data_IF_547686619188
#
_entry.id   IF_547686619188
#
_cell.length_a   1.000
_cell.length_b   1.000
_cell.length_c   1.000
_cell.angle_alpha   90.00
_cell.angle_beta   90.00
_cell.angle_gamma   90.00
#
_symmetry.space_group_name_H-M   'P 1'
#
loop_
_entity.id
_entity.type
_entity.pdbx_description
1 polymer ?
#
# COMPACT_ATOMS: atom_id res chain seq x y z
N UNK A 1 -0.38 -21.12 31.50
CA UNK A 1 -0.73 -21.97 29.73
C UNK A 1 -1.60 -20.58 29.47
N UNK A 2 -1.97 -19.90 28.55
CA UNK A 2 -2.37 -19.01 27.84
C UNK A 2 -3.62 -19.56 27.18
N UNK A 3 -4.64 -18.86 27.19
CA UNK A 3 -5.94 -19.67 26.27
C UNK A 3 -6.05 -18.74 24.89
N UNK A 4 -5.24 -17.91 24.75
CA UNK A 4 -5.09 -17.05 23.82
C UNK A 4 -4.31 -17.41 22.72
N UNK A 5 -2.94 -18.00 23.06
CA UNK A 5 -1.75 -18.59 22.22
C UNK A 5 -2.89 -20.04 21.42
N UNK A 6 -3.72 -20.97 22.42
CA UNK A 6 -4.29 -21.97 21.61
C UNK A 6 -5.14 -21.62 20.35
N UNK A 7 -6.15 -20.63 20.69
CA UNK A 7 -7.10 -20.03 19.74
C UNK A 7 -6.63 -19.52 18.30
N UNK A 8 -5.55 -19.31 18.51
CA UNK A 8 -4.57 -18.29 17.47
C UNK A 8 -4.39 -19.51 16.54
N UNK A 9 -3.60 -20.65 17.68
CA UNK A 9 -3.03 -21.89 16.50
C UNK A 9 -4.02 -22.46 16.15
N UNK A 10 -5.41 -22.91 16.82
CA UNK A 10 -6.44 -23.66 16.39
C UNK A 10 -6.92 -22.86 14.74
N UNK A 11 -7.00 -21.12 14.94
CA UNK A 11 -7.31 -20.55 13.82
C UNK A 11 -6.88 -20.70 12.95
N UNK A 12 -5.49 -20.62 12.77
CA UNK A 12 -4.42 -20.67 11.77
C UNK A 12 -4.09 -22.07 11.15
N UNK A 13 -4.65 -23.15 12.35
CA UNK A 13 -4.56 -24.62 11.54
C UNK A 13 -5.98 -24.72 10.44
N UNK A 14 -7.26 -24.09 11.22
CA UNK A 14 -8.48 -24.08 10.19
C UNK A 14 -8.29 -23.18 9.08
N UNK A 15 -8.00 -21.87 8.93
CA UNK A 15 -7.55 -21.40 7.62
C UNK A 15 -6.01 -22.02 6.84
N UNK A 16 -5.42 -23.03 7.16
CA UNK A 16 -4.38 -23.34 6.49
C UNK A 16 -4.97 -24.35 5.81
N UNK A 17 -5.63 -25.30 6.26
CA UNK A 17 -6.73 -26.30 5.80
C UNK A 17 -7.81 -25.84 5.05
N UNK A 18 -8.60 -24.82 5.01
CA UNK A 18 -8.70 -23.76 3.99
C UNK A 18 -8.67 -23.61 2.84
N UNK A 19 -6.94 -23.14 3.14
CA UNK A 19 -6.42 -22.21 1.68
C UNK A 19 -6.30 -23.57 0.55
N UNK A 20 -5.68 -24.91 2.06
CA UNK A 20 -5.32 -26.10 1.08
C UNK A 20 -6.46 -26.78 0.33
N UNK A 21 -7.61 -26.59 0.90
CA UNK A 21 -9.46 -27.37 0.15
C UNK A 21 -10.02 -26.35 -1.04
N UNK A 22 -9.31 -25.29 -0.92
CA UNK A 22 -9.59 -24.52 -1.98
C UNK A 22 -9.00 -24.14 -3.13
N UNK A 23 -7.56 -24.78 -2.98
CA UNK A 23 -6.64 -24.72 -4.18
C UNK A 23 -6.81 -26.13 -5.17
N UNK A 24 -7.50 -27.31 -4.06
CA UNK A 24 -7.40 -29.13 -4.38
C UNK A 24 -8.72 -28.65 -5.63
N UNK A 25 -9.89 -27.82 -4.57
CA UNK A 25 -11.15 -28.10 -5.89
C UNK A 25 -11.11 -27.32 -6.97
N UNK A 26 -9.56 -26.54 -7.10
CA UNK A 26 -9.61 -26.06 -8.77
C UNK A 26 -9.34 -26.50 -9.67
N UNK A 27 -8.53 -27.85 -9.28
CA UNK A 27 -8.02 -28.58 -10.31
C UNK A 27 -9.03 -29.88 -10.88
N UNK A 28 -9.46 -29.19 -12.04
CA UNK A 28 -10.64 -30.10 -12.93
C UNK A 28 -11.11 -29.44 -14.24
N UNK A 29 -9.92 -29.04 -14.49
CA UNK A 29 -9.94 -28.31 -16.13
C UNK A 29 -8.68 -28.82 -16.40
N UNK A 30 -7.86 -29.31 -17.70
CA UNK A 30 -7.37 -29.97 -18.56
C UNK A 30 -6.28 -28.99 -18.70
N UNK A 31 -4.88 -29.36 -18.12
CA UNK A 31 -3.82 -29.69 -19.05
C UNK A 31 -2.82 -29.46 -18.22
N UNK A 32 -1.48 -30.73 -18.67
CA UNK A 32 -0.02 -30.41 -17.76
C UNK A 32 0.56 -29.56 -18.71
N UNK A 33 2.02 -28.78 -17.57
CA UNK A 33 2.83 -28.75 -17.61
C UNK A 33 3.71 -28.62 -16.14
N UNK A 34 4.59 -29.23 -16.16
CA UNK A 34 5.91 -30.11 -15.34
C UNK A 34 6.84 -28.42 -15.49
N UNK A 35 6.77 -27.82 -14.39
CA UNK A 35 8.26 -27.63 -13.68
C UNK A 35 8.55 -27.60 -12.16
N UNK A 36 9.64 -28.22 -11.48
CA UNK A 36 9.95 -28.57 -10.25
C UNK A 36 9.67 -27.68 -9.18
N UNK A 37 9.16 -28.43 -7.69
CA UNK A 37 9.73 -28.65 -7.05
C UNK A 37 11.01 -28.18 -6.41
N UNK A 38 11.51 -27.35 -5.56
CA UNK A 38 13.14 -27.07 -4.68
C UNK A 38 12.81 -27.10 -3.36
N UNK A 39 12.36 -28.10 -2.50
CA UNK A 39 12.59 -27.56 -0.99
C UNK A 39 12.10 -26.91 -0.15
N UNK A 40 10.98 -27.49 0.72
CA UNK A 40 10.74 -27.37 2.09
C UNK A 40 11.59 -28.42 2.57
N UNK A 41 12.38 -27.97 3.75
CA UNK A 41 13.00 -28.35 4.97
C UNK A 41 13.89 -27.66 5.25
N UNK A 42 14.16 -26.82 6.54
CA UNK A 42 14.28 -27.41 7.76
C UNK A 42 13.74 -25.90 8.53
N UNK A 43 12.86 -25.99 9.56
CA UNK A 43 12.15 -25.57 10.57
C UNK A 43 13.54 -26.13 11.93
N UNK A 44 15.12 -25.34 12.23
CA UNK A 44 15.65 -26.10 13.37
C UNK A 44 15.36 -24.67 14.49
N UNK A 45 14.84 -25.00 15.79
CA UNK A 45 14.14 -24.28 16.78
C UNK A 45 16.04 -23.95 17.41
N UNK A 46 16.38 -23.08 18.04
CA UNK A 46 17.13 -22.85 18.83
C UNK A 46 16.86 -21.77 20.00
N UNK A 47 16.28 -22.13 20.89
CA UNK A 47 16.14 -21.12 21.91
C UNK A 47 17.10 -21.35 23.28
N UNK A 48 18.14 -20.78 23.50
CA UNK A 48 19.39 -20.54 24.86
C UNK A 48 18.92 -19.25 25.32
N UNK A 49 18.61 -19.21 26.88
CA UNK A 49 18.96 -18.42 27.35
C UNK A 49 20.52 -18.04 27.99
N UNK A 50 20.33 -17.11 27.95
CA UNK A 50 22.13 -16.72 28.80
C UNK A 50 22.09 -14.99 28.94
N UNK A 51 21.81 -14.56 30.26
CA UNK A 51 22.29 -13.28 30.58
C UNK A 51 23.41 -12.75 30.18
N UNK A 52 24.03 -11.45 30.17
CA UNK A 52 25.25 -10.58 30.37
C UNK A 52 25.19 -9.19 30.09
N UNK A 53 25.33 -8.80 31.01
CA UNK A 53 25.40 -7.15 30.72
C UNK A 53 26.85 -6.87 29.89
N UNK A 54 26.89 -6.02 29.06
CA UNK A 54 27.94 -4.78 28.90
C UNK A 54 27.38 -3.57 28.17
N UNK A 55 27.89 -2.38 29.14
CA UNK A 55 27.26 -1.50 28.64
C UNK A 55 27.97 -0.94 27.90
N UNK A 56 27.94 0.73 27.42
CA UNK A 56 28.76 2.01 26.39
C UNK A 56 28.40 1.53 24.74
N UNK A 57 28.45 2.66 23.97
CA UNK A 57 28.00 4.04 24.66
C UNK A 57 27.60 4.93 23.44
N UNK A 58 26.95 6.05 23.86
CA UNK A 58 26.02 6.63 22.63
C UNK A 58 26.93 8.17 22.59
N UNK A 59 27.53 7.94 21.14
CA UNK A 59 27.42 9.54 20.92
C UNK A 59 26.80 10.56 21.25
N UNK A 60 27.72 11.21 22.36
CA UNK A 60 27.13 12.63 23.18
C UNK A 60 27.83 13.44 22.16
N UNK A 61 26.49 14.81 21.94
CA UNK A 61 26.63 16.01 21.27
C UNK A 61 27.77 17.07 21.63
N UNK A 62 28.75 17.65 21.21
CA UNK A 62 30.04 18.35 21.68
C UNK A 62 29.73 19.36 22.34
N UNK A 63 29.51 19.46 23.34
CA UNK A 63 29.06 20.41 24.74
C UNK A 63 30.80 20.85 24.72
N UNK A 64 30.59 22.44 25.27
CA UNK A 64 32.15 22.96 24.43
C UNK A 64 32.62 22.86 26.01
N UNK A 65 34.57 22.66 25.81
CA UNK A 65 34.88 22.47 26.95
C UNK A 65 35.35 23.96 27.43
N UNK A 66 34.50 24.08 28.91
CA UNK A 66 34.85 24.74 29.76
C UNK A 66 36.29 24.57 30.73
N UNK A 67 37.46 25.41 30.12
CA UNK A 67 38.18 25.25 30.63
C UNK A 67 38.90 25.67 32.30
N UNK A 68 39.34 25.02 32.92
CA UNK A 68 39.25 25.39 34.41
C UNK A 68 40.40 26.32 34.39
N UNK A 69 39.67 27.48 34.39
CA UNK A 69 40.94 29.30 35.17
C UNK A 69 41.61 28.79 35.96
N UNK A 70 43.28 28.25 35.67
CA UNK A 70 43.81 28.35 36.84
C UNK A 70 44.00 29.60 37.65
N UNK A 71 43.82 29.73 38.21
CA UNK A 71 44.24 31.34 39.43
C UNK A 71 45.43 30.26 39.83
N UNK A 72 46.40 31.58 39.73
CA UNK A 72 47.42 31.75 40.28
C UNK A 72 47.48 32.46 41.67
N UNK A 73 48.07 31.82 42.27
CA UNK A 73 48.40 31.87 43.73
C UNK A 73 48.50 33.58 44.30
N UNK A 74 47.65 34.05 44.65
CA UNK A 74 46.75 34.82 46.25
C UNK A 74 47.88 34.49 46.79
N UNK A 75 49.05 35.58 46.47
CA UNK A 75 50.25 36.00 47.76
C UNK A 75 49.28 37.23 48.41
N UNK A 76 48.78 36.69 49.64
CA UNK A 76 48.20 37.85 50.60
C UNK A 76 49.11 39.27 50.48
N UNK A 77 48.32 40.19 49.59
CA UNK A 77 48.45 41.65 49.58
C UNK A 77 48.96 42.40 51.10
N UNK A 78 50.29 42.13 51.62
CA UNK A 78 50.45 43.06 52.41
C UNK A 78 50.04 44.22 52.27
N UNK A 79 49.29 44.77 53.48
CA UNK A 79 48.21 46.01 53.74
C UNK A 79 49.86 46.93 54.52
N UNK A 80 50.13 48.12 53.42
CA UNK A 80 50.51 49.25 54.15
C UNK A 80 49.86 50.38 55.02
N UNK A 81 50.36 50.17 56.29
CA UNK A 81 49.40 50.78 57.55
C UNK A 81 48.57 52.17 56.69
N UNK A 82 47.58 52.25 57.03
CA UNK A 82 46.94 53.60 57.27
C UNK A 82 46.07 54.73 56.76
N UNK A 83 45.29 53.76 55.91
CA UNK A 83 44.25 55.23 55.02
C UNK A 83 43.02 54.38 55.61
N UNK A 84 42.21 54.94 56.79
CA UNK A 84 40.46 54.93 56.73
C UNK A 84 40.16 53.91 55.72
N UNK A 85 39.75 53.06 56.07
CA UNK A 85 38.62 52.67 55.19
C UNK A 85 37.20 52.40 55.96
N UNK A 86 37.05 53.20 54.95
CA UNK A 86 35.42 53.34 55.28
C UNK A 86 34.20 51.94 54.76
N UNK A 87 33.98 51.34 55.89
CA UNK A 87 32.66 50.64 56.05
C UNK A 87 31.56 50.71 54.75
N UNK A 88 31.39 51.66 54.83
CA UNK A 88 29.89 52.40 54.04
C UNK A 88 30.90 52.12 52.31
N UNK A 89 31.93 52.77 51.92
CA UNK A 89 32.35 52.52 51.01
C UNK A 89 32.84 50.67 50.12
N UNK A 90 32.71 49.90 51.23
CA UNK A 90 32.91 48.64 51.10
C UNK A 90 31.25 48.42 50.34
N UNK A 91 30.67 48.50 51.47
CA UNK A 91 28.97 48.39 51.02
C UNK A 91 28.92 49.54 49.78
N UNK A 92 28.83 49.86 49.45
CA UNK A 92 28.52 50.64 47.78
C UNK A 92 29.15 49.92 47.08
N UNK A 93 30.57 49.39 47.22
CA UNK A 93 30.85 48.67 46.11
C UNK A 93 30.69 47.11 46.51
N UNK A 94 30.00 46.39 47.21
CA UNK A 94 29.61 45.08 47.09
C UNK A 94 28.31 45.67 46.21
N UNK A 95 27.28 46.13 46.62
CA UNK A 95 25.92 46.72 46.06
C UNK A 95 26.44 46.93 44.26
N UNK A 96 27.44 47.91 44.13
CA UNK A 96 28.04 48.40 42.60
C UNK A 96 27.77 47.06 42.04
N UNK A 97 29.11 46.11 42.60
CA UNK A 97 29.29 45.03 41.92
C UNK A 97 27.98 43.97 41.62
N UNK A 98 27.41 43.75 42.76
CA UNK A 98 26.77 42.55 42.84
C UNK A 98 25.34 43.60 41.31
N UNK A 99 24.88 44.24 41.51
CA UNK A 99 23.73 45.27 40.42
C UNK A 99 24.92 45.19 39.16
N UNK A 100 25.73 45.45 38.58
CA UNK A 100 26.75 44.99 37.68
C UNK A 100 26.81 43.29 37.16
N UNK A 101 27.12 42.65 37.85
CA UNK A 101 27.02 40.75 37.86
C UNK A 101 25.26 40.46 37.19
N UNK A 102 24.37 41.15 38.01
CA UNK A 102 23.02 41.05 37.71
C UNK A 102 22.85 41.42 36.37
N UNK A 103 23.34 42.20 36.04
CA UNK A 103 22.96 43.27 34.98
C UNK A 103 23.59 42.59 33.71
N UNK A 104 24.94 41.92 34.03
CA UNK A 104 25.56 41.08 32.88
C UNK A 104 25.31 39.81 32.94
N UNK A 105 24.65 38.69 33.80
CA UNK A 105 23.77 37.80 33.64
C UNK A 105 22.64 37.82 33.23
N UNK A 106 21.71 38.81 33.18
CA UNK A 106 20.44 39.33 32.38
C UNK A 106 21.17 39.08 30.90
N UNK A 107 21.74 40.27 30.64
CA UNK A 107 22.09 40.39 28.83
C UNK A 107 22.68 39.28 28.16
N UNK A 108 23.37 38.26 29.21
CA UNK A 108 24.37 36.97 28.68
C UNK A 108 23.11 36.12 28.73
N UNK A 109 21.99 36.01 29.64
CA UNK A 109 20.71 34.92 29.69
C UNK A 109 20.11 35.46 28.07
N UNK A 110 19.52 37.14 27.32
CA UNK A 110 19.17 36.87 26.84
C UNK A 110 20.07 36.75 25.54
N UNK A 111 21.15 37.30 25.05
CA UNK A 111 21.68 37.26 23.98
C UNK A 111 22.11 35.38 23.87
N UNK A 112 21.87 34.51 24.69
CA UNK A 112 22.38 33.23 24.45
C UNK A 112 21.18 32.87 24.16
N UNK A 113 20.06 33.38 24.67
CA UNK A 113 18.57 32.35 23.78
C UNK A 113 17.92 33.16 22.73
N UNK A 114 18.30 34.23 22.76
CA UNK A 114 18.10 35.25 21.11
C UNK A 114 19.11 34.46 20.38
N UNK A 115 20.56 34.15 20.13
CA UNK A 115 21.58 33.54 19.21
C UNK A 115 20.76 32.09 19.08
N UNK A 116 20.94 31.30 20.26
CA UNK A 116 19.94 29.92 20.53
C UNK A 116 18.70 30.01 19.15
N UNK A 117 17.74 30.66 18.90
CA UNK A 117 16.54 30.82 18.88
C UNK A 117 17.06 31.34 17.21
N UNK A 118 17.79 32.27 17.04
CA UNK A 118 18.16 32.58 15.63
C UNK A 118 18.66 31.06 14.76
N UNK A 119 19.47 30.82 15.01
CA UNK A 119 20.11 29.14 14.88
C UNK A 119 19.60 28.58 14.47
N UNK A 120 18.03 27.95 15.69
CA UNK A 120 17.07 26.58 15.51
C UNK A 120 16.46 27.18 14.45
N UNK A 121 15.81 28.61 14.41
CA UNK A 121 15.12 29.36 12.92
C UNK A 121 15.90 29.09 11.94
N UNK A 122 17.20 29.37 11.71
CA UNK A 122 17.28 29.14 10.40
C UNK A 122 17.73 27.43 10.07
N UNK A 123 17.96 26.96 10.68
CA UNK A 123 18.08 25.47 10.98
C UNK A 123 17.01 24.68 10.15
N UNK A 124 15.83 24.96 11.21
CA UNK A 124 14.47 24.90 10.73
C UNK A 124 14.04 24.91 9.36
N UNK A 125 14.59 26.50 8.93
CA UNK A 125 14.18 27.00 7.32
C UNK A 125 15.13 26.34 6.51
N UNK A 126 15.97 25.96 6.30
CA UNK A 126 16.87 25.10 5.44
C UNK A 126 16.63 23.35 5.30
N UNK A 127 15.69 23.05 6.41
CA UNK A 127 15.08 22.13 6.70
C UNK A 127 13.99 21.55 5.97
N UNK A 128 13.17 22.83 6.01
CA UNK A 128 11.84 23.18 5.41
C UNK A 128 12.05 23.38 3.19
N UNK A 129 13.02 24.27 3.27
CA UNK A 129 13.46 23.77 2.42
C UNK A 129 14.06 23.11 1.64
N UNK A 130 14.55 22.22 2.30
CA UNK A 130 15.08 21.00 1.78
C UNK A 130 13.54 20.30 1.09
N UNK A 131 13.06 20.52 2.32
CA UNK A 131 11.59 19.31 2.71
C UNK A 131 11.01 20.06 0.91
N UNK A 132 10.53 21.12 0.74
CA UNK A 132 9.62 21.51 -0.16
C UNK A 132 10.39 21.50 -1.65
N UNK A 133 11.47 21.29 -1.75
CA UNK A 133 12.41 21.36 -3.05
C UNK A 133 12.43 19.96 -3.43
N UNK A 134 12.32 18.72 -2.18
CA UNK A 134 11.91 17.32 -2.99
C UNK A 134 10.72 16.96 -3.22
N UNK A 135 9.61 17.96 -2.36
CA UNK A 135 8.14 17.95 -2.98
C UNK A 135 7.65 18.39 -3.99
N UNK A 136 8.28 19.61 -4.21
CA UNK A 136 8.90 19.84 -6.05
C UNK A 136 9.31 18.94 -6.89
N UNK A 137 10.59 19.01 -6.57
CA UNK A 137 11.10 17.52 -7.65
C UNK A 137 10.41 16.19 -7.87
N UNK A 138 9.29 15.91 -6.71
CA UNK A 138 8.62 14.53 -7.02
C UNK A 138 7.24 15.21 -7.73
N UNK A 139 7.05 16.13 -7.48
CA UNK A 139 5.88 17.21 -8.49
C UNK A 139 6.20 17.12 -10.04
N UNK A 140 7.17 17.78 -10.39
CA UNK A 140 7.92 17.57 -11.37
C UNK A 140 7.72 16.34 -11.92
N UNK A 141 8.48 15.44 -11.41
CA UNK A 141 8.91 14.28 -12.36
C UNK A 141 7.19 13.37 -12.34
N UNK A 142 6.44 13.47 -11.91
CA UNK A 142 5.32 13.06 -11.50
C UNK A 142 4.01 13.23 -12.58
N UNK A 143 4.69 14.93 -12.76
CA UNK A 143 3.56 15.85 -13.92
C UNK A 143 4.80 15.12 -15.16
N UNK A 144 5.88 15.19 -15.45
CA UNK A 144 6.94 14.46 -16.87
C UNK A 144 5.95 13.21 -16.97
N UNK A 145 5.96 12.57 -16.10
CA UNK A 145 5.16 11.01 -16.36
C UNK A 145 3.57 11.01 -16.80
N UNK A 146 3.11 12.16 -15.95
CA UNK A 146 1.45 11.98 -16.85
C UNK A 146 1.80 12.70 -17.76
N UNK A 147 2.15 13.73 -18.33
CA UNK A 147 2.34 14.49 -19.77
C UNK A 147 2.99 12.95 -20.61
N UNK A 148 3.78 12.17 -20.14
CA UNK A 148 4.19 11.65 -21.18
C UNK A 148 3.00 10.69 -21.49
N UNK A 149 2.71 9.69 -20.13
CA UNK A 149 1.64 9.05 -20.53
C UNK A 149 0.46 9.76 -21.28
N UNK A 150 -0.36 10.43 -21.21
CA UNK A 150 -0.94 11.57 -21.84
C UNK A 150 -0.67 12.06 -23.47
N UNK A 151 0.57 12.01 -23.91
CA UNK A 151 1.04 11.77 -25.29
C UNK A 151 0.73 10.90 -26.00
N UNK A 152 1.26 9.75 -25.07
CA UNK A 152 1.26 8.26 -25.77
C UNK A 152 -0.58 7.71 -25.73
N UNK A 153 -1.45 8.48 -25.09
CA UNK A 153 -2.47 8.27 -24.76
C UNK A 153 -3.32 9.22 -25.87
N UNK A 154 -3.04 10.62 -26.35
CA UNK A 154 -3.65 11.22 -27.30
C UNK A 154 -2.99 10.65 -28.44
N UNK A 155 -1.47 10.42 -28.83
CA UNK A 155 -1.07 9.66 -30.40
C UNK A 155 -1.98 7.85 -30.76
N UNK A 156 -2.05 7.45 -29.40
CA UNK A 156 -3.01 6.27 -29.68
C UNK A 156 -4.59 6.44 -29.96
N UNK A 157 -4.94 7.48 -29.28
CA UNK A 157 -6.31 8.24 -29.52
C UNK A 157 -6.86 8.24 -30.88
N UNK A 158 -5.22 9.65 -31.25
CA UNK A 158 -5.39 9.97 -32.97
C UNK A 158 -5.36 8.93 -34.12
N UNK A 159 -4.63 7.69 -33.43
CA UNK A 159 -4.26 6.42 -34.22
C UNK A 159 -5.57 5.64 -34.42
N UNK A 160 -6.17 5.80 -33.45
CA UNK A 160 -7.66 5.03 -33.06
C UNK A 160 -8.75 5.54 -34.28
N UNK A 161 -8.51 6.94 -34.16
CA UNK A 161 -9.36 7.75 -34.73
C UNK A 161 -9.35 7.94 -36.14
N UNK A 162 -8.19 7.78 -36.68
CA UNK A 162 -7.73 8.02 -38.01
C UNK A 162 -8.14 6.28 -38.86
N UNK A 163 -7.83 5.44 -37.56
CA UNK A 163 -7.98 3.71 -38.01
C UNK A 163 -9.79 3.51 -38.33
N UNK A 164 -10.50 4.15 -37.44
CA UNK A 164 -11.91 4.66 -37.39
C UNK A 164 -12.69 5.23 -38.48
N UNK A 165 -12.01 5.92 -39.12
CA UNK A 165 -12.46 7.09 -40.28
C UNK A 165 -12.04 6.45 -41.21
N UNK A 166 -10.67 5.66 -41.36
CA UNK A 166 -10.93 4.38 -42.53
C UNK A 166 -11.56 3.30 -42.39
N UNK A 167 -11.97 2.63 -41.60
CA UNK A 167 -12.80 1.73 -41.21
C UNK A 167 -14.40 2.15 -41.81
N UNK A 168 -14.85 3.63 -41.48
CA UNK A 168 -16.30 3.39 -41.61
C UNK A 168 -16.11 3.97 -43.65
N UNK A 169 -15.30 4.56 -44.07
CA UNK A 169 -14.71 4.52 -45.43
C UNK A 169 -14.55 3.28 -46.17
N UNK A 170 -14.29 2.70 -45.74
CA UNK A 170 -13.88 1.01 -45.94
C UNK A 170 -15.29 0.48 -46.14
N UNK A 171 -16.06 0.52 -44.74
CA UNK A 171 -17.14 -0.05 -44.96
C UNK A 171 -18.29 0.25 -45.49
N UNK A 172 -18.44 1.60 -45.71
CA UNK A 172 -18.98 2.65 -47.03
C UNK A 172 -18.93 1.94 -48.35
N UNK A 173 -17.91 2.04 -48.60
CA UNK A 173 -17.17 1.17 -49.92
C UNK A 173 -17.00 -0.20 -50.29
N UNK A 174 -17.36 -0.95 -49.06
CA UNK A 174 -17.48 -2.57 -48.60
C UNK A 174 -19.27 -2.35 -49.26
N UNK A 175 -19.97 -2.30 -48.30
CA UNK A 175 -21.43 -1.69 -48.36
C UNK A 175 -21.81 -1.77 -49.79
N UNK A 176 -21.12 -0.27 -50.89
CA UNK A 176 -21.53 -0.27 -52.16
C UNK A 176 -20.96 -1.10 -53.09
N UNK A 177 -19.94 -2.36 -52.88
CA UNK A 177 -19.57 -3.50 -54.01
C UNK A 177 -20.02 -4.84 -53.52
N UNK A 178 -20.20 -5.17 -51.73
CA UNK A 178 -20.68 -6.07 -51.23
C UNK A 178 -22.11 -6.40 -51.48
N UNK A 179 -22.77 -6.16 -52.42
CA UNK A 179 -24.55 -6.92 -52.75
C UNK A 179 -24.04 -7.99 -53.18
N UNK A 180 -22.96 -9.00 -53.13
CA UNK A 180 -22.84 -9.77 -53.60
C UNK A 180 -21.97 -10.92 -52.64
N UNK A 181 -22.96 -11.68 -52.06
CA UNK A 181 -22.10 -13.27 -51.22
C UNK A 181 -21.11 -12.60 -50.32
N UNK A 182 -21.78 -13.37 -49.00
CA UNK A 182 -21.34 -14.46 -47.84
C UNK A 182 -19.43 -13.91 -47.19
N UNK A 183 -18.70 -13.12 -47.35
CA UNK A 183 -17.72 -12.29 -46.08
C UNK A 183 -18.21 -11.75 -45.12
N UNK A 184 -19.34 -12.10 -44.76
CA UNK A 184 -20.09 -11.70 -43.53
C UNK A 184 -19.54 -12.54 -41.89
N UNK A 185 -18.70 -13.65 -42.12
CA UNK A 185 -18.35 -14.18 -40.77
C UNK A 185 -17.00 -13.67 -40.24
N UNK A 186 -16.13 -13.17 -40.63
CA UNK A 186 -14.83 -12.81 -40.13
C UNK A 186 -14.35 -11.14 -40.09
N UNK A 187 -15.48 -10.67 -41.22
CA UNK A 187 -15.65 -8.69 -40.41
C UNK A 187 -16.66 -8.13 -39.37
N UNK A 188 -17.71 -9.50 -39.04
CA UNK A 188 -18.33 -9.15 -37.54
C UNK A 188 -17.24 -9.77 -36.32
N UNK A 189 -16.88 -10.37 -35.97
CA UNK A 189 -15.47 -11.05 -35.51
C UNK A 189 -14.33 -9.67 -35.01
N UNK A 190 -13.99 -8.73 -36.29
CA UNK A 190 -13.34 -7.71 -36.22
C UNK A 190 -14.16 -6.72 -36.12
N UNK A 191 -14.97 -6.17 -36.03
CA UNK A 191 -16.10 -5.29 -35.99
C UNK A 191 -16.59 -5.32 -34.18
N UNK A 192 -16.76 -6.78 -33.76
CA UNK A 192 -16.61 -6.68 -32.41
C UNK A 192 -15.35 -6.48 -31.32
N UNK A 193 -14.28 -6.66 -31.93
CA UNK A 193 -12.75 -6.02 -30.97
C UNK A 193 -12.54 -5.05 -31.33
N UNK A 194 -13.36 -4.07 -32.85
CA UNK A 194 -12.71 -2.78 -32.61
C UNK A 194 -14.12 -1.90 -31.94
N UNK A 195 -15.25 -2.43 -31.72
CA UNK A 195 -15.90 -1.37 -30.80
C UNK A 195 -15.56 -1.41 -29.64
N UNK A 196 -15.21 0.11 -28.79
CA UNK A 196 -14.59 0.60 -27.86
C UNK A 196 -14.03 -0.95 -27.30
N UNK A 197 -13.32 -1.55 -26.35
CA UNK A 197 -12.63 -2.23 -25.34
C UNK A 197 -13.14 -2.39 -24.40
N UNK A 198 -14.52 -3.64 -25.03
CA UNK A 198 -14.88 -4.26 -24.16
C UNK A 198 -14.68 -4.48 -22.73
N UNK A 199 -14.84 -3.79 -21.88
CA UNK A 199 -14.10 -4.38 -20.50
C UNK A 199 -13.68 -5.73 -20.40
N UNK A 200 -12.81 -6.24 -20.47
CA UNK A 200 -12.88 -8.00 -20.23
C UNK A 200 -13.47 -8.55 -19.09
N UNK A 201 -14.17 -9.69 -19.46
CA UNK A 201 -14.72 -10.26 -18.37
C UNK A 201 -13.85 -10.24 -16.95
N UNK A 202 -12.44 -10.35 -17.12
CA UNK A 202 -11.56 -10.61 -16.16
C UNK A 202 -11.48 -9.07 -15.20
N UNK A 203 -11.70 -7.53 -16.44
CA UNK A 203 -11.29 -5.86 -15.67
C UNK A 203 -12.65 -6.15 -14.90
N UNK A 204 -13.73 -6.82 -15.82
CA UNK A 204 -14.83 -6.72 -15.22
C UNK A 204 -14.89 -7.51 -13.47
N UNK A 205 -15.07 -8.70 -13.80
CA UNK A 205 -14.93 -9.38 -12.33
C UNK A 205 -13.72 -8.71 -11.18
N UNK A 206 -12.87 -8.47 -11.74
CA UNK A 206 -11.99 -7.38 -11.23
C UNK A 206 -12.55 -6.29 -10.31
N UNK A 207 -12.79 -5.78 -10.98
CA UNK A 207 -13.66 -4.36 -10.63
C UNK A 207 -14.58 -4.68 -9.44
N UNK A 208 -15.55 -5.80 -9.15
CA UNK A 208 -17.06 -6.42 -9.16
C UNK A 208 -16.28 -6.74 -7.75
N UNK A 209 -14.99 -7.30 -7.50
CA UNK A 209 -14.13 -8.10 -6.55
C UNK A 209 -13.73 -6.63 -5.28
N UNK A 210 -13.40 -5.52 -5.89
CA UNK A 210 -13.09 -4.94 -5.71
C UNK A 210 -13.91 -3.62 -5.35
N UNK A 211 -15.22 -3.48 -5.42
CA UNK A 211 -16.20 -2.74 -4.94
C UNK A 211 -16.59 -3.86 -3.72
N UNK A 212 -16.72 -5.39 -3.90
CA UNK A 212 -17.59 -5.52 -2.66
C UNK A 212 -16.03 -5.84 -1.51
N UNK A 213 -14.63 -5.77 -1.47
CA UNK A 213 -13.81 -6.18 -0.41
C UNK A 213 -14.04 -4.30 0.10
N UNK A 214 -14.44 -4.74 1.43
CA UNK A 214 -14.51 -4.09 2.72
C UNK A 214 -12.95 -3.73 3.30
N UNK A 215 -12.58 -2.68 3.01
CA UNK A 215 -11.24 -2.08 3.94
C UNK A 215 -11.42 -2.33 5.06
N UNK A 216 -9.85 -3.05 5.61
CA UNK A 216 -10.32 -2.99 6.96
C UNK A 216 -9.07 -2.23 7.62
N UNK A 217 -9.32 -1.40 8.67
CA UNK A 217 -9.00 -0.64 9.45
C UNK A 217 -8.53 -1.53 10.69
N UNK A 218 -7.27 -1.56 11.40
CA UNK A 218 -7.48 -2.33 12.47
C UNK A 218 -5.86 -1.57 13.40
N UNK A 219 -5.39 -0.75 13.41
CA UNK A 219 -4.50 -0.61 13.26
C UNK A 219 -4.56 0.67 15.46
N UNK A 220 -5.51 1.13 14.88
CA UNK A 220 -6.53 1.74 16.30
C UNK A 220 -7.62 1.45 17.33
N UNK A 221 -7.89 -0.16 17.31
CA UNK A 221 -8.96 -0.54 17.53
C UNK A 221 -8.76 -1.57 18.95
N UNK A 222 -9.81 -1.07 19.57
CA UNK A 222 -9.89 -1.52 21.36
C UNK A 222 -9.87 -2.79 21.11
N UNK A 223 -9.33 -3.75 22.28
CA UNK A 223 -9.89 -5.29 22.31
C UNK A 223 -11.41 -5.74 21.75
N UNK A 224 -12.32 -4.94 22.35
CA UNK A 224 -13.37 -5.58 22.55
C UNK A 224 -14.27 -5.26 21.36
N UNK A 225 -13.88 -4.07 20.10
CA UNK A 225 -14.08 -3.47 18.97
C UNK A 225 -13.38 -4.42 17.93
N UNK A 226 -12.39 -4.93 18.09
CA UNK A 226 -11.62 -6.27 17.73
C UNK A 226 -12.26 -7.87 17.47
N UNK A 227 -13.18 -8.24 18.33
CA UNK A 227 -13.65 -9.67 18.59
C UNK A 227 -14.92 -9.05 17.99
N UNK A 228 -15.69 -7.73 18.10
CA UNK A 228 -17.13 -7.88 17.59
C UNK A 228 -16.43 -7.61 15.98
N UNK A 229 -15.60 -6.87 15.04
CA UNK A 229 -15.39 -7.05 13.94
C UNK A 229 -14.71 -8.37 13.25
N UNK A 230 -14.11 -9.01 14.40
CA UNK A 230 -13.50 -10.54 14.11
C UNK A 230 -15.31 -11.36 13.84
N UNK A 231 -16.24 -11.42 14.39
CA UNK A 231 -17.65 -12.08 14.10
C UNK A 231 -18.29 -11.31 13.38
N UNK A 232 -18.20 -10.16 12.93
CA UNK A 232 -18.67 -9.31 11.44
C UNK A 232 -17.70 -10.53 10.70
N UNK A 233 -16.57 -10.21 10.26
CA UNK A 233 -15.77 -11.22 9.60
C UNK A 233 -16.07 -12.19 9.31
N UNK A 234 -16.64 -13.39 10.42
CA UNK A 234 -16.80 -14.16 10.08
C UNK A 234 -18.19 -15.15 9.70
N UNK A 235 -19.08 -13.60 10.22
CA UNK A 235 -20.44 -14.07 9.76
C UNK A 235 -20.80 -14.15 8.18
N UNK A 236 -19.74 -12.09 7.89
CA UNK A 236 -19.69 -12.50 6.04
C UNK A 236 -18.97 -13.63 5.31
N UNK A 237 -18.20 -14.48 6.05
CA UNK A 237 -17.27 -15.19 5.23
C UNK A 237 -18.32 -16.20 5.34
N UNK A 238 -18.96 -16.82 6.17
CA UNK A 238 -20.27 -17.95 6.30
C UNK A 238 -21.46 -17.69 5.26
N UNK A 239 -21.90 -16.37 4.87
CA UNK A 239 -22.89 -15.84 4.44
C UNK A 239 -22.38 -16.25 2.98
N UNK A 240 -20.95 -15.75 2.54
CA UNK A 240 -20.39 -16.04 1.00
C UNK A 240 -20.22 -17.65 0.95
N UNK A 241 -20.00 -18.41 1.99
CA UNK A 241 -20.18 -20.06 1.92
C UNK A 241 -21.17 -20.32 1.16
N UNK A 242 -22.79 -20.25 2.22
CA UNK A 242 -23.42 -20.34 1.89
C UNK A 242 -24.17 -20.48 0.68
N UNK A 243 -23.92 -19.15 0.10
CA UNK A 243 -24.40 -18.54 -1.04
C UNK A 243 -23.61 -19.25 -2.24
N UNK A 244 -22.61 -19.80 -1.90
CA UNK A 244 -21.25 -20.59 -3.12
C UNK A 244 -21.92 -21.69 -2.88
N UNK A 245 -22.40 -22.41 -1.99
CA UNK A 245 -22.68 -23.76 -2.74
C UNK A 245 -24.46 -23.87 -2.72
N UNK A 246 -25.06 -22.94 -2.68
CA UNK A 246 -26.21 -22.97 -3.90
C UNK A 246 -26.32 -22.58 -4.73
N UNK A 247 -25.42 -21.60 -5.24
CA UNK A 247 -24.32 -21.41 -6.90
C UNK A 247 -23.88 -23.03 -7.53
N UNK A 248 -23.23 -23.85 -6.61
CA UNK A 248 -22.93 -25.12 -7.16
C UNK A 248 -24.06 -25.94 -7.08
N UNK A 249 -24.43 -26.09 -6.46
CA UNK A 249 -26.14 -27.21 -6.20
C UNK A 249 -26.59 -26.59 -7.71
N UNK A 250 -27.10 -25.15 -8.39
CA UNK A 250 -27.79 -25.03 -9.26
C UNK A 250 -27.06 -25.39 -10.53
N UNK A 251 -25.27 -24.68 -10.56
CA UNK A 251 -24.96 -25.31 -11.19
C UNK A 251 -25.18 -26.72 -12.23
N UNK A 252 -25.01 -27.65 -10.97
CA UNK A 252 -25.01 -29.25 -11.03
C UNK A 252 -26.45 -29.71 -11.99
N UNK A 253 -27.49 -28.98 -10.86
CA UNK A 253 -29.02 -29.41 -11.48
C UNK A 253 -29.11 -29.03 -13.56
N UNK A 254 -27.93 -27.43 -13.47
CA UNK A 254 -28.59 -27.00 -14.73
C UNK A 254 -27.53 -27.71 -15.99
N UNK A 255 -26.46 -28.34 -15.50
CA UNK A 255 -26.05 -29.26 -16.36
C UNK A 255 -26.63 -30.57 -16.39
N UNK A 256 -27.44 -31.25 -15.55
CA UNK A 256 -28.20 -32.56 -15.53
C UNK A 256 -29.21 -31.59 -17.07
N UNK A 257 -29.98 -30.37 -16.81
CA UNK A 257 -30.95 -30.61 -17.69
C UNK A 257 -30.37 -29.95 -18.75
N UNK A 258 -29.12 -29.40 -19.26
CA UNK A 258 -28.71 -28.91 -20.37
C UNK A 258 -28.49 -30.13 -21.05
N UNK A 259 -28.26 -31.69 -20.44
CA UNK A 259 -27.55 -32.86 -21.06
C UNK A 259 -29.06 -33.45 -21.65
N UNK A 260 -30.04 -33.34 -20.70
CA UNK A 260 -31.43 -33.57 -21.04
C UNK A 260 -31.74 -33.09 -22.03
N UNK A 261 -31.84 -31.78 -22.31
CA UNK A 261 -32.49 -31.35 -23.55
C UNK A 261 -31.39 -31.20 -24.57
N UNK A 262 -30.19 -31.62 -24.55
CA UNK A 262 -29.37 -32.07 -25.54
C UNK A 262 -29.83 -33.37 -26.03
N UNK A 263 -29.92 -33.94 -25.47
CA UNK A 263 -30.50 -35.58 -26.10
C UNK A 263 -32.23 -35.21 -26.61
N UNK A 264 -33.24 -34.73 -26.02
CA UNK A 264 -34.03 -34.22 -26.31
C UNK A 264 -34.22 -33.58 -28.23
N UNK A 265 -33.12 -32.59 -27.80
CA UNK A 265 -32.70 -31.67 -29.26
C UNK A 265 -32.37 -33.04 -30.12
N UNK A 266 -31.62 -33.90 -29.74
CA UNK A 266 -30.81 -35.11 -30.65
C UNK A 266 -31.90 -36.34 -31.58
N UNK A 267 -32.86 -36.29 -30.79
CA UNK A 267 -33.78 -37.45 -30.56
C UNK A 267 -34.94 -36.89 -31.55
N UNK A 268 -35.37 -35.65 -31.62
CA UNK A 268 -36.26 -34.86 -32.29
C UNK A 268 -35.92 -34.71 -33.95
N UNK A 269 -34.68 -34.11 -34.01
CA UNK A 269 -33.68 -33.91 -35.09
C UNK A 269 -33.76 -35.64 -35.42
N UNK A 270 -33.32 -36.87 -35.11
CA UNK A 270 -33.21 -37.73 -35.96
C UNK A 270 -34.67 -38.24 -36.38
N UNK A 271 -35.82 -38.26 -35.66
CA UNK A 271 -36.88 -38.57 -36.05
C UNK A 271 -37.91 -37.95 -36.73
N UNK A 272 -37.56 -36.18 -37.31
CA UNK A 272 -37.70 -35.68 -38.49
C UNK A 272 -37.21 -36.12 -40.12
N UNK A 273 -35.45 -36.34 -39.67
CA UNK A 273 -34.85 -37.21 -40.66
C UNK A 273 -35.56 -38.60 -41.14
N UNK A 274 -35.79 -39.20 -40.21
CA UNK A 274 -36.25 -41.03 -40.47
C UNK A 274 -37.99 -40.23 -41.68
N UNK A 275 -38.62 -39.79 -41.55
CA UNK A 275 -39.88 -39.27 -42.13
C UNK A 275 -39.62 -38.84 -43.30
N UNK A 276 -38.33 -38.46 -43.25
CA UNK A 276 -38.00 -37.64 -45.30
C UNK A 276 -37.30 -38.85 -46.00
N UNK A 277 -36.83 -39.65 -45.37
CA UNK A 277 -36.32 -41.23 -46.32
C UNK A 277 -37.10 -42.43 -46.26
N UNK A 278 -38.13 -41.90 -46.10
CA UNK A 278 -39.50 -43.38 -45.99
C UNK A 278 -40.64 -42.43 -46.75
N UNK A 279 -40.66 -41.10 -47.47
CA UNK A 279 -40.90 -40.55 -48.42
C UNK A 279 -40.54 -41.00 -49.24
N UNK A 280 -40.05 -41.96 -50.29
CA UNK A 280 -39.64 -42.43 -51.51
C UNK A 280 -39.91 -43.43 -52.12
N UNK A 281 -41.17 -43.55 -52.50
CA UNK A 281 -41.91 -44.71 -53.62
C UNK A 281 -42.15 -43.98 -54.79
#
# INVERSE_FOLDING_TARGET
MNPVLEFISALSCVFSWFLTLSLSYSKNISRPFDFCSHNISVIRFNLVSGEGEAEEEGEEEAKPKFKPFIMPNLIPPKIPDGERVDFDDIHRKRMEKDLMELQTLIEVHFESRKKEEEELISLKERIEKRRSERAEQHRIRSERDKERQKRLEEERARKEEEEAKKRAEDDAKKKKTLTSLHFGGYMQKLNEKRSGKRQTEREKKKKILSERRKSLDLDNLSQEKLKEKAKELWEWMYELEAEKFDLQYQFTRQKYEINVLRNRVSDHQKTSKRTKRGLRK
#
